data_IF_104231644226
#
_entry.id   IF_104231644226
#
_cell.length_a   1.000
_cell.length_b   1.000
_cell.length_c   1.000
_cell.angle_alpha   90.00
_cell.angle_beta   90.00
_cell.angle_gamma   90.00
#
_symmetry.space_group_name_H-M   'P 1'
#
loop_
_entity.id
_entity.type
_entity.pdbx_description
1 polymer ?
#
# COMPACT_ATOMS: atom_id res chain seq x y z
N UNK A 1 -5.02 -31.40 19.89
CA UNK A 1 -5.15 -30.02 20.57
C UNK A 1 -4.60 -28.94 19.57
N UNK A 2 -5.95 -28.39 19.63
CA UNK A 2 -5.62 -27.26 18.23
C UNK A 2 -5.54 -26.11 19.62
N UNK A 3 -4.03 -25.43 19.25
CA UNK A 3 -3.01 -24.59 19.66
C UNK A 3 -4.12 -23.18 18.71
N UNK A 4 -4.48 -22.28 20.01
CA UNK A 4 -5.57 -21.07 19.61
C UNK A 4 -4.78 -20.04 18.66
N UNK A 5 -5.00 -19.83 17.42
CA UNK A 5 -4.30 -19.20 16.25
C UNK A 5 -4.55 -17.32 16.69
N UNK A 6 -3.65 -17.35 17.96
CA UNK A 6 -3.58 -16.40 18.56
C UNK A 6 -2.96 -14.99 17.88
N UNK A 7 -2.35 -15.12 16.71
CA UNK A 7 -1.82 -14.07 15.99
C UNK A 7 -2.68 -12.76 15.01
N UNK A 8 -3.91 -13.20 14.98
CA UNK A 8 -5.05 -12.38 14.79
C UNK A 8 -5.44 -11.20 15.81
N UNK A 9 -4.96 -11.67 16.99
CA UNK A 9 -5.56 -10.79 18.16
C UNK A 9 -4.50 -9.81 18.94
N UNK A 10 -3.10 -10.41 18.72
CA UNK A 10 -2.04 -9.55 18.78
C UNK A 10 -1.85 -8.57 17.80
N UNK A 11 -1.90 -8.98 16.32
CA UNK A 11 -1.85 -7.88 15.28
C UNK A 11 -2.76 -6.88 15.65
N UNK A 12 -4.18 -7.21 16.31
CA UNK A 12 -5.53 -6.42 15.82
C UNK A 12 -4.82 -5.43 17.82
N UNK A 13 -4.42 -5.87 18.56
CA UNK A 13 -3.54 -4.73 19.73
C UNK A 13 -2.60 -4.00 19.56
N UNK A 14 -1.71 -4.17 18.53
CA UNK A 14 -0.92 -3.10 18.03
C UNK A 14 -1.44 -2.74 17.29
N UNK A 15 -2.50 -2.28 16.21
CA UNK A 15 -2.94 -1.98 15.14
C UNK A 15 -3.61 -0.78 16.21
N UNK A 16 -4.39 -1.45 16.99
CA UNK A 16 -5.45 -0.48 17.86
C UNK A 16 -4.42 0.78 18.82
N UNK A 17 -3.47 -0.35 19.56
CA UNK A 17 -2.43 1.06 20.19
C UNK A 17 -1.98 1.81 19.15
N UNK A 18 -1.22 1.38 18.01
CA UNK A 18 -0.60 2.38 17.04
C UNK A 18 -1.67 3.30 16.65
N UNK A 19 -2.91 3.19 16.60
CA UNK A 19 -4.32 4.14 15.68
C UNK A 19 -4.21 5.07 17.58
N UNK A 20 -4.46 4.76 18.52
CA UNK A 20 -4.32 5.22 19.88
C UNK A 20 -3.68 6.32 19.70
N UNK A 21 -2.25 5.94 19.58
CA UNK A 21 -0.96 7.03 19.52
C UNK A 21 -0.53 8.10 18.29
N UNK A 22 -1.33 7.44 17.54
CA UNK A 22 -1.42 8.82 16.33
C UNK A 22 -2.58 9.85 16.91
N UNK A 23 -3.60 9.29 16.99
CA UNK A 23 -4.90 10.42 17.48
C UNK A 23 -4.33 11.15 18.72
N UNK A 24 -3.70 10.45 19.43
CA UNK A 24 -2.88 11.10 20.39
C UNK A 24 -2.18 12.24 20.49
N UNK A 25 -1.26 12.30 19.12
CA UNK A 25 -0.43 12.90 18.61
C UNK A 25 -1.47 13.82 18.08
N UNK A 26 -2.41 13.80 16.99
CA UNK A 26 -3.18 15.08 16.67
C UNK A 26 -4.63 14.25 16.31
N UNK A 27 -5.41 14.94 17.07
CA UNK A 27 -7.03 14.36 16.79
C UNK A 27 -7.36 14.72 15.31
N UNK A 28 -6.68 15.36 14.90
CA UNK A 28 -7.25 15.39 13.13
C UNK A 28 -7.17 14.15 12.61
N UNK A 29 -5.86 13.16 12.57
CA UNK A 29 -6.06 11.75 12.29
C UNK A 29 -6.81 10.70 13.13
N UNK A 30 -7.74 11.43 13.84
CA UNK A 30 -9.03 10.02 13.87
C UNK A 30 -9.60 10.22 12.45
N UNK A 31 -10.06 11.03 12.16
CA UNK A 31 -11.27 10.97 10.41
C UNK A 31 -10.28 10.31 9.95
N UNK A 32 -8.95 10.99 9.31
CA UNK A 32 -8.40 9.71 8.29
C UNK A 32 -8.23 8.34 8.54
N UNK A 33 -8.23 7.80 9.83
CA UNK A 33 -8.12 6.46 10.11
C UNK A 33 -9.36 5.70 10.23
N UNK A 34 -10.38 6.34 10.59
CA UNK A 34 -11.78 6.43 10.47
C UNK A 34 -12.17 6.08 9.22
N UNK A 35 -11.76 6.83 8.15
CA UNK A 35 -11.92 6.81 6.72
C UNK A 35 -11.02 5.44 5.96
N UNK A 36 -9.77 5.45 6.32
CA UNK A 36 -8.95 4.35 6.25
C UNK A 36 -9.17 2.63 6.51
N UNK A 37 -9.99 2.81 7.50
CA UNK A 37 -10.46 1.88 8.17
C UNK A 37 -11.74 0.79 8.12
N UNK A 38 -12.24 2.05 7.63
CA UNK A 38 -14.17 1.73 6.95
C UNK A 38 -13.77 1.39 6.00
N UNK A 39 -14.87 -0.05 5.84
CA UNK A 39 -15.07 -0.36 4.28
C UNK A 39 -16.17 -0.08 3.56
N UNK A 40 -16.37 1.42 3.85
CA UNK A 40 -17.41 2.59 2.61
C UNK A 40 -16.14 3.54 2.83
N UNK A 41 -16.32 3.54 1.57
CA UNK A 41 -15.38 5.07 0.90
C UNK A 41 -14.49 4.66 0.40
N UNK A 42 -12.69 5.33 0.46
CA UNK A 42 -11.76 5.37 0.59
C UNK A 42 -10.66 3.68 0.68
N UNK A 43 -11.00 2.64 -0.27
CA UNK A 43 -10.39 1.30 0.11
C UNK A 43 -8.72 1.24 -0.30
N UNK A 44 -7.90 0.76 0.27
CA UNK A 44 -6.51 0.16 -0.15
C UNK A 44 -6.75 -0.98 -0.71
N UNK A 45 -5.80 -0.72 -1.79
CA UNK A 45 -6.00 -2.22 -2.58
C UNK A 45 -4.44 -2.85 -3.02
N UNK A 46 -3.95 -3.83 -3.27
CA UNK A 46 -3.45 -4.19 -3.66
C UNK A 46 -3.19 -4.29 -5.56
N UNK A 47 -2.98 -3.27 -6.08
CA UNK A 47 -3.41 -3.47 -7.78
C UNK A 47 -2.31 -4.12 -8.85
N UNK A 48 -2.57 -5.00 -10.43
CA UNK A 48 -1.60 -5.91 -10.56
C UNK A 48 -1.56 -4.08 -11.29
N UNK A 49 0.32 -4.58 -11.67
CA UNK A 49 0.65 -3.14 -12.48
C UNK A 49 0.93 -3.00 -13.74
N UNK A 50 0.30 -4.48 -14.48
CA UNK A 50 -0.94 -3.98 -15.92
C UNK A 50 -1.97 -2.90 -16.16
N UNK A 51 -2.37 -2.36 -15.04
CA UNK A 51 -3.32 -1.62 -14.90
C UNK A 51 -2.92 -0.60 -15.42
N UNK A 52 -1.90 -0.60 -14.96
CA UNK A 52 -0.98 1.39 -15.28
C UNK A 52 0.12 1.33 -16.10
N UNK A 53 0.47 0.12 -16.50
CA UNK A 53 1.86 -0.18 -17.45
C UNK A 53 1.85 -0.81 -18.67
N UNK A 54 2.14 -0.98 -19.61
CA UNK A 54 1.76 -2.17 -20.47
C UNK A 54 3.52 -2.55 -20.42
N UNK A 55 3.76 -4.06 -19.60
CA UNK A 55 4.27 -4.54 -19.10
C UNK A 55 5.51 -5.44 -20.47
N UNK A 56 4.36 -5.40 -21.90
CA UNK A 56 4.42 -5.83 -22.84
C UNK A 56 5.60 -4.90 -23.76
N UNK A 57 5.61 -3.47 -23.60
CA UNK A 57 6.46 -2.48 -24.01
C UNK A 57 7.90 -2.27 -23.80
N UNK A 58 8.97 -2.72 -23.75
CA UNK A 58 10.25 -2.22 -23.33
C UNK A 58 10.61 -1.11 -22.85
N UNK A 59 9.90 -0.14 -23.31
CA UNK A 59 9.80 0.90 -23.42
C UNK A 59 8.81 1.74 -21.91
N UNK A 60 7.86 1.22 -21.78
CA UNK A 60 6.76 1.53 -21.16
C UNK A 60 7.19 0.57 -19.55
N UNK A 61 7.46 -0.47 -19.58
CA UNK A 61 7.65 -1.24 -18.50
C UNK A 61 8.75 -0.04 -17.26
N UNK A 62 9.67 0.31 -17.98
CA UNK A 62 10.23 1.56 -17.18
C UNK A 62 9.93 2.67 -17.32
N UNK A 63 9.32 2.65 -15.68
CA UNK A 63 8.68 3.95 -15.43
C UNK A 63 9.25 4.07 -13.82
N UNK A 64 9.31 5.67 -13.81
CA UNK A 64 9.47 6.18 -12.29
C UNK A 64 8.36 6.24 -11.55
N UNK A 65 8.11 5.96 -9.91
CA UNK A 65 7.02 5.67 -9.19
C UNK A 65 5.81 7.02 -9.42
N UNK A 66 6.65 8.11 -9.71
CA UNK A 66 5.63 9.26 -10.09
C UNK A 66 4.88 9.45 -11.63
N UNK A 67 5.70 8.45 -12.52
CA UNK A 67 4.91 7.98 -14.11
C UNK A 67 3.41 6.99 -13.08
N UNK A 68 3.65 6.32 -12.42
CA UNK A 68 2.44 5.04 -11.93
C UNK A 68 1.92 5.99 -11.36
N UNK A 69 1.98 6.95 -10.25
CA UNK A 69 1.34 7.80 -9.63
C UNK A 69 0.41 8.46 -10.18
N UNK A 70 1.20 9.27 -11.68
CA UNK A 70 0.45 9.90 -12.56
C UNK A 70 -0.84 9.20 -13.18
N UNK A 71 -0.83 7.85 -13.61
CA UNK A 71 -1.44 6.59 -14.32
C UNK A 71 -2.56 6.08 -13.54
N UNK A 72 -2.62 5.97 -12.13
CA UNK A 72 -3.25 6.06 -11.15
C UNK A 72 -4.27 7.07 -11.06
N UNK A 73 -3.70 8.17 -10.35
CA UNK A 73 -4.36 9.62 -10.79
C UNK A 73 -5.48 9.73 -11.86
N UNK A 74 -5.20 9.32 -13.16
CA UNK A 74 -5.85 9.21 -14.05
C UNK A 74 -7.45 8.12 -13.72
N UNK A 75 -7.22 7.40 -13.41
CA UNK A 75 -8.12 6.00 -12.68
C UNK A 75 -8.60 6.41 -11.08
N UNK A 76 -8.70 7.74 -10.93
CA UNK A 76 -9.12 8.65 -9.65
C UNK A 76 -8.10 7.48 -8.34
N UNK A 77 -7.34 6.75 -8.35
CA UNK A 77 -6.76 5.90 -7.23
C UNK A 77 -4.96 7.25 -7.36
N UNK A 78 -5.07 6.53 -5.86
CA UNK A 78 -3.64 7.22 -5.06
C UNK A 78 -2.78 6.06 -5.05
N UNK A 79 -1.60 6.34 -5.78
CA UNK A 79 -0.29 4.88 -5.76
C UNK A 79 0.34 5.39 -4.30
N UNK A 80 0.42 4.46 -3.05
CA UNK A 80 0.71 4.71 -2.33
C UNK A 80 2.14 4.04 -2.03
N UNK A 81 2.12 3.36 -2.89
CA UNK A 81 3.51 2.32 -2.76
C UNK A 81 3.70 1.61 -3.35
N UNK A 82 4.66 0.49 -3.76
CA UNK A 82 4.59 -1.10 -4.50
C UNK A 82 4.94 -2.17 -3.78
N UNK A 83 5.02 -3.34 -4.09
CA UNK A 83 5.89 -4.41 -3.53
C UNK A 83 6.95 -4.89 -4.48
N UNK A 84 8.29 -5.20 -3.53
CA UNK A 84 9.36 -5.82 -4.64
C UNK A 84 9.22 -6.97 -5.76
N UNK A 85 9.87 -7.29 -6.31
CA UNK A 85 10.09 -8.31 -6.90
C UNK A 85 10.71 -9.44 -6.05
N UNK A 86 10.02 -10.69 -5.96
CA UNK A 86 10.12 -11.94 -5.20
C UNK A 86 10.05 -11.82 -3.90
N UNK A 87 9.21 -10.78 -3.19
CA UNK A 87 8.52 -10.92 -2.06
C UNK A 87 6.95 -11.56 -1.79
N UNK A 88 6.74 -11.59 -0.36
CA UNK A 88 5.43 -12.62 -0.85
C UNK A 88 4.20 -11.76 -0.49
N UNK A 89 2.82 -11.96 -0.65
CA UNK A 89 2.00 -11.12 0.02
C UNK A 89 1.39 -11.34 1.32
N UNK A 90 2.24 -12.01 1.83
CA UNK A 90 1.82 -12.34 3.36
C UNK A 90 2.26 -11.64 4.25
N UNK A 91 3.48 -10.69 4.24
CA UNK A 91 3.52 -10.26 5.01
C UNK A 91 4.21 -8.39 4.62
N UNK A 92 3.19 -7.63 5.43
CA UNK A 92 3.19 -6.32 5.01
C UNK A 92 4.21 -5.16 5.28
N UNK A 93 5.01 -5.69 5.83
CA UNK A 93 6.82 -5.50 5.56
C UNK A 93 7.36 -5.26 4.81
N UNK A 94 7.22 -6.26 3.70
CA UNK A 94 8.21 -6.13 2.67
C UNK A 94 7.11 -5.60 1.80
N UNK A 95 6.64 -4.54 1.96
CA UNK A 95 5.55 -3.44 1.50
C UNK A 95 6.49 -1.70 1.25
N UNK A 96 6.95 -1.78 -0.17
CA UNK A 96 7.34 -0.44 0.36
C UNK A 96 6.61 1.06 0.18
N UNK A 97 6.09 1.62 0.94
CA UNK A 97 5.25 2.15 1.52
C UNK A 97 6.01 4.01 0.87
N UNK A 98 5.71 4.61 0.27
CA UNK A 98 6.04 6.42 -0.05
C UNK A 98 7.45 6.29 -0.11
N UNK A 99 7.98 5.54 -1.55
CA UNK A 99 9.43 5.27 -1.85
C UNK A 99 10.27 6.96 -2.05
N UNK A 100 11.39 6.51 -1.25
CA UNK A 100 12.75 7.83 -0.99
C UNK A 100 13.15 8.05 -2.30
N UNK A 101 13.27 7.84 -3.29
CA UNK A 101 13.06 7.95 -4.40
C UNK A 101 12.16 7.69 -5.81
N UNK A 102 11.16 9.19 -5.39
CA UNK A 102 10.28 8.72 -6.43
C UNK A 102 10.28 8.74 -8.29
N UNK A 103 11.26 9.27 -8.41
CA UNK A 103 11.54 10.18 -9.79
C UNK A 103 13.15 8.36 -10.32
N UNK A 104 13.40 8.14 -9.99
CA UNK A 104 14.25 6.73 -10.21
C UNK A 104 13.56 6.11 -10.81
N UNK A 105 14.06 5.29 -11.85
CA UNK A 105 13.31 4.56 -13.05
C UNK A 105 13.29 3.16 -12.89
N UNK A 106 12.13 2.43 -12.57
CA UNK A 106 12.18 1.18 -12.17
C UNK A 106 11.68 0.33 -13.43
N UNK A 107 11.73 -1.17 -13.39
CA UNK A 107 10.98 -1.94 -14.09
C UNK A 107 9.93 -2.54 -13.67
N UNK A 108 8.74 -2.50 -13.86
CA UNK A 108 7.63 -3.02 -13.48
C UNK A 108 7.18 -4.34 -14.29
N UNK A 109 6.89 -4.84 -13.54
CA UNK A 109 6.49 -6.73 -13.78
C UNK A 109 5.02 -7.19 -12.94
N UNK A 110 4.14 -7.61 -13.72
CA UNK A 110 3.05 -8.34 -13.02
C UNK A 110 3.72 -9.71 -12.27
#
# INVERSE_FOLDING_TARGET
>A
MRVANCQGYIMSNEIVSGAIAVVSEDRAMNVVLGEILSAEGCETYLRDVSHYVDVRSKKDKRKSFWDIALRARQRREVAVGYKPRGMSFTEASELILNPGDKMATRVWES
#
